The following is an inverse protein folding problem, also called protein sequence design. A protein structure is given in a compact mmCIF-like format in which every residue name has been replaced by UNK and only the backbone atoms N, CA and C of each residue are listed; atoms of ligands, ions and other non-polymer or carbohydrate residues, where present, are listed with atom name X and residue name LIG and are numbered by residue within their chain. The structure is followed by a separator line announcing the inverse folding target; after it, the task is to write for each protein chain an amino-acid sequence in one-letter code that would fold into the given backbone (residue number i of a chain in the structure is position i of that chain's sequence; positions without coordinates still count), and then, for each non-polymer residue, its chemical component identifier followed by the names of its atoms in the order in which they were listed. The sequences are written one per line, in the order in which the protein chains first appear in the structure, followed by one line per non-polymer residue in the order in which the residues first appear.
data_IF_697007141244
#
_entry.id   IF_697007141244
#
_cell.length_a   1.000
_cell.length_b   1.000
_cell.length_c   1.000
_cell.angle_alpha   90.00
_cell.angle_beta   90.00
_cell.angle_gamma   90.00
#
_symmetry.space_group_name_H-M   'P 1'
#
loop_
_entity.id
_entity.type
_entity.pdbx_description
1 polymer ?
#
# COMPACT_ATOMS: atom_id res chain seq x y z
N UNK A 1 -19.89 6.45 -7.89
CA UNK A 1 -21.21 5.37 -8.66
C UNK A 1 -20.42 4.56 -8.71
N UNK A 2 -21.09 2.82 -7.91
CA UNK A 2 -20.81 1.74 -7.53
C UNK A 2 -21.28 0.94 -8.57
N UNK A 3 -22.69 1.25 -9.44
CA UNK A 3 -23.35 0.36 -10.33
C UNK A 3 -23.28 0.53 -11.98
N UNK A 4 -22.13 0.78 -12.19
CA UNK A 4 -22.03 0.89 -14.07
C UNK A 4 -21.79 -0.01 -14.36
N UNK A 5 -22.22 -1.11 -15.42
CA UNK A 5 -21.85 -2.34 -16.46
C UNK A 5 -20.39 -1.52 -16.80
N UNK A 6 -19.80 -2.49 -17.15
CA UNK A 6 -18.06 -2.81 -17.95
C UNK A 6 -17.22 -1.22 -17.41
N UNK A 7 -17.72 -0.66 -16.07
CA UNK A 7 -17.23 0.28 -15.45
C UNK A 7 -16.38 1.01 -16.11
N UNK A 8 -15.21 0.39 -16.32
CA UNK A 8 -13.76 0.45 -16.92
C UNK A 8 -14.19 1.10 -18.70
N UNK A 9 -14.48 0.32 -19.10
CA UNK A 9 -14.81 0.45 -20.81
C UNK A 9 -15.93 1.83 -20.59
N UNK A 10 -16.49 1.58 -20.25
CA UNK A 10 -17.84 2.96 -19.84
C UNK A 10 -17.26 3.80 -19.44
N UNK A 11 -16.67 4.02 -18.84
CA UNK A 11 -15.60 5.65 -17.95
C UNK A 11 -14.70 6.14 -19.09
N UNK A 12 -13.95 5.02 -19.51
CA UNK A 12 -13.05 5.34 -20.61
C UNK A 12 -13.67 6.03 -22.12
N UNK A 13 -14.90 5.39 -22.32
CA UNK A 13 -15.79 5.80 -23.61
C UNK A 13 -16.07 6.87 -23.09
N UNK A 14 -16.98 6.88 -22.24
CA UNK A 14 -17.69 8.26 -21.84
C UNK A 14 -17.13 9.51 -21.64
N UNK A 15 -15.56 9.61 -21.42
CA UNK A 15 -14.77 10.98 -21.37
C UNK A 15 -14.27 10.83 -22.65
N UNK A 16 -14.07 9.91 -23.73
CA UNK A 16 -13.67 10.33 -24.77
C UNK A 16 -15.02 11.08 -26.17
N UNK A 17 -16.50 10.74 -25.76
CA UNK A 17 -17.53 11.32 -26.29
C UNK A 17 -17.59 12.51 -25.76
N UNK A 18 -17.48 13.60 -27.25
CA UNK A 18 -18.10 14.93 -26.70
C UNK A 18 -19.65 14.83 -26.49
N UNK A 19 -19.89 15.88 -25.78
CA UNK A 19 -21.53 16.46 -25.32
C UNK A 19 -21.94 16.20 -26.65
N UNK A 20 -23.29 15.88 -26.82
CA UNK A 20 -24.23 15.46 -27.73
C UNK A 20 -24.00 14.40 -28.58
N UNK A 21 -22.30 14.06 -28.95
CA UNK A 21 -22.17 12.89 -29.78
C UNK A 21 -22.76 11.50 -29.21
N UNK A 22 -23.30 11.18 -30.66
CA UNK A 22 -23.76 9.57 -30.35
C UNK A 22 -22.73 8.83 -30.57
N UNK A 23 -22.42 7.97 -29.19
CA UNK A 23 -21.16 7.15 -29.02
C UNK A 23 -21.69 5.82 -29.58
N UNK A 24 -20.86 4.88 -30.11
CA UNK A 24 -21.16 3.48 -30.81
C UNK A 24 -21.87 2.71 -29.30
N UNK A 25 -22.57 1.87 -29.03
CA UNK A 25 -22.74 0.85 -28.13
C UNK A 25 -21.75 -0.22 -27.86
N UNK A 26 -21.59 0.09 -26.72
CA UNK A 26 -20.43 -0.74 -25.40
C UNK A 26 -20.83 -2.03 -25.48
N UNK A 27 -19.98 -3.29 -26.13
CA UNK A 27 -20.83 -4.65 -25.03
C UNK A 27 -20.34 -4.78 -24.29
N UNK A 28 -20.98 -5.55 -23.39
CA UNK A 28 -21.19 -5.67 -21.85
C UNK A 28 -20.43 -7.22 -21.76
N UNK A 29 -19.71 -7.99 -22.70
CA UNK A 29 -19.56 -9.41 -22.72
C UNK A 29 -20.58 -10.25 -23.80
N UNK A 30 -21.52 -10.87 -23.16
CA UNK A 30 -22.17 -11.81 -22.76
C UNK A 30 -23.64 -11.26 -22.68
N UNK A 31 -24.09 -10.34 -21.82
CA UNK A 31 -24.22 -10.04 -20.92
C UNK A 31 -25.04 -8.60 -21.95
N UNK A 32 -25.20 -7.89 -23.24
CA UNK A 32 -25.30 -7.00 -23.76
C UNK A 32 -24.70 -6.22 -23.76
N UNK A 33 -25.50 -5.07 -24.90
CA UNK A 33 -25.09 -3.93 -25.05
C UNK A 33 -25.41 -2.61 -24.38
N UNK A 34 -24.55 -1.74 -23.86
CA UNK A 34 -24.87 -0.49 -23.30
C UNK A 34 -24.89 0.69 -24.59
N UNK A 35 -25.95 1.73 -24.46
CA UNK A 35 -25.83 2.92 -24.88
C UNK A 35 -25.80 3.93 -24.01
N UNK A 36 -25.06 4.96 -24.42
CA UNK A 36 -24.94 6.34 -23.06
C UNK A 36 -24.86 7.17 -24.39
N UNK A 37 -25.11 8.55 -23.37
CA UNK A 37 -25.00 9.65 -24.06
C UNK A 37 -24.67 10.95 -23.24
N UNK A 38 -23.63 11.62 -23.49
CA UNK A 38 -22.94 12.79 -22.68
C UNK A 38 -23.42 13.82 -23.01
N UNK A 39 -24.52 14.20 -22.18
CA UNK A 39 -24.94 15.53 -21.49
C UNK A 39 -24.65 16.43 -21.17
N UNK A 40 -23.81 17.07 -20.76
CA UNK A 40 -22.33 17.99 -20.49
C UNK A 40 -21.66 17.02 -20.10
N UNK A 41 -20.39 18.20 -20.38
CA UNK A 41 -18.95 18.04 -19.97
C UNK A 41 -19.05 18.77 -18.45
N UNK A 42 -18.11 18.66 -17.79
CA UNK A 42 -18.16 19.59 -16.30
C UNK A 42 -16.98 19.72 -16.68
N UNK A 43 -16.04 20.86 -17.05
CA UNK A 43 -14.44 21.46 -17.35
C UNK A 43 -13.91 20.87 -15.80
N UNK A 44 -12.23 20.80 -16.33
CA UNK A 44 -11.51 20.37 -15.00
C UNK A 44 -11.41 21.94 -14.21
N UNK A 45 -12.13 21.73 -13.19
CA UNK A 45 -11.81 23.01 -12.06
C UNK A 45 -10.13 22.65 -11.38
N UNK A 46 -9.72 23.07 -11.20
CA UNK A 46 -8.87 23.01 -10.16
C UNK A 46 -9.33 23.12 -8.88
N UNK A 47 -9.23 21.96 -8.50
CA UNK A 47 -9.70 21.96 -6.82
C UNK A 47 -9.00 22.62 -5.76
N UNK A 48 -9.51 23.80 -4.88
CA UNK A 48 -8.71 24.37 -4.30
C UNK A 48 -8.30 23.63 -3.36
N UNK A 49 -7.12 24.52 -3.06
CA UNK A 49 -6.55 23.77 -1.94
C UNK A 49 -7.01 23.11 -0.65
N UNK A 50 -7.72 24.14 -0.54
CA UNK A 50 -8.53 23.93 0.84
C UNK A 50 -9.54 21.82 0.56
N UNK A 51 -10.00 21.98 -0.24
CA UNK A 51 -10.77 20.58 -0.74
C UNK A 51 -9.76 19.57 -0.58
N UNK A 52 -8.84 19.80 -1.02
CA UNK A 52 -7.88 18.42 -0.98
C UNK A 52 -6.84 18.30 -0.32
N UNK A 53 -6.79 19.42 1.14
CA UNK A 53 -5.63 19.52 1.99
C UNK A 53 -5.92 18.41 2.91
N UNK A 54 -7.26 18.47 3.52
CA UNK A 54 -7.45 17.59 4.04
C UNK A 54 -7.21 15.78 3.86
N UNK A 55 -6.99 15.43 2.75
CA UNK A 55 -6.60 14.02 2.74
C UNK A 55 -5.18 14.24 1.86
N UNK A 56 -4.55 15.17 1.35
CA UNK A 56 -3.17 15.46 0.86
C UNK A 56 -2.49 15.47 2.72
N UNK A 57 -2.88 16.04 3.68
CA UNK A 57 -2.27 16.00 4.64
C UNK A 57 -2.43 14.48 5.12
N UNK A 58 -3.44 13.99 5.05
CA UNK A 58 -3.79 12.50 6.09
C UNK A 58 -2.59 11.38 5.16
N UNK A 59 -2.51 11.44 3.55
CA UNK A 59 -1.49 10.66 2.93
C UNK A 59 -0.20 11.39 3.21
N UNK A 60 0.37 12.05 3.36
CA UNK A 60 1.47 12.86 3.38
C UNK A 60 1.83 12.51 4.66
N UNK A 61 1.16 12.23 5.73
CA UNK A 61 1.06 11.76 7.17
C UNK A 61 1.60 10.35 7.14
N UNK A 62 0.74 9.81 6.65
CA UNK A 62 0.95 8.53 6.73
C UNK A 62 2.06 8.11 5.60
N UNK A 63 2.95 8.61 4.63
CA UNK A 63 3.85 8.48 4.19
C UNK A 63 5.16 9.03 5.06
N UNK A 64 5.12 9.88 5.50
CA UNK A 64 6.29 10.40 6.75
C UNK A 64 6.16 9.27 7.98
N UNK A 65 5.44 9.09 8.72
CA UNK A 65 5.16 7.67 9.06
C UNK A 65 5.79 6.42 8.50
N UNK A 66 5.74 6.04 7.46
CA UNK A 66 6.18 4.88 7.19
C UNK A 66 7.80 5.39 6.86
N UNK A 67 8.27 6.60 6.78
CA UNK A 67 9.72 6.94 6.28
C UNK A 67 10.07 6.85 7.86
N UNK A 68 10.11 7.57 9.16
CA UNK A 68 10.08 7.97 10.25
C UNK A 68 10.36 6.14 10.15
N UNK A 69 9.40 5.68 10.65
CA UNK A 69 9.39 3.99 11.41
C UNK A 69 10.32 3.35 10.70
N UNK A 70 10.73 3.04 8.79
CA UNK A 70 11.90 2.86 8.20
C UNK A 70 12.96 3.49 8.90
N UNK A 71 13.34 4.05 9.16
CA UNK A 71 14.87 4.94 9.16
C UNK A 71 14.85 4.70 10.59
N UNK A 72 14.07 4.52 11.85
CA UNK A 72 14.50 4.13 12.98
C UNK A 72 14.75 2.59 12.90
N UNK A 73 14.07 1.78 12.11
CA UNK A 73 14.00 0.13 11.89
C UNK A 73 16.16 0.45 11.41
N UNK A 74 16.13 1.00 10.40
CA UNK A 74 17.42 1.38 10.02
C UNK A 74 18.56 1.68 10.91
N UNK A 75 18.22 2.27 11.74
CA UNK A 75 19.17 2.71 12.90
C UNK A 75 19.32 1.34 14.16
N UNK A 76 18.40 1.08 14.24
CA UNK A 76 18.22 -0.51 15.21
C UNK A 76 19.13 -1.33 14.85
N UNK A 77 18.72 -1.51 13.34
CA UNK A 77 19.52 -2.40 12.87
C UNK A 77 20.81 -2.79 12.84
N UNK A 78 21.09 -1.34 12.52
CA UNK A 78 22.65 -0.72 12.72
C UNK A 78 23.40 -0.91 13.83
N UNK A 79 22.63 -1.06 14.89
CA UNK A 79 23.34 -0.86 16.60
C UNK A 79 23.08 -2.77 16.63
N UNK A 80 22.64 -3.35 15.96
CA UNK A 80 22.40 -4.66 16.22
C UNK A 80 23.58 -5.09 15.40
N UNK A 81 23.67 -4.87 14.65
CA UNK A 81 24.74 -5.22 13.23
C UNK A 81 26.21 -4.82 14.02
N UNK A 82 26.28 -3.65 15.00
CA UNK A 82 27.50 -3.49 15.78
C UNK A 82 27.70 -4.35 16.97
N UNK A 83 27.30 -4.92 16.94
CA UNK A 83 26.72 -6.69 18.31
C UNK A 83 26.13 -6.31 19.62
N UNK A 84 25.49 -4.98 19.78
CA UNK A 84 24.56 -4.49 20.56
C UNK A 84 23.75 -5.75 20.81
N UNK A 85 22.95 -6.18 22.09
CA UNK A 85 22.23 -7.31 22.22
C UNK A 85 20.75 -6.88 21.81
N UNK A 86 19.77 -7.32 21.32
CA UNK A 86 18.34 -6.96 20.79
C UNK A 86 17.05 -6.60 22.11
N UNK A 87 17.66 -6.93 23.38
CA UNK A 87 17.22 -6.71 24.56
C UNK A 87 17.88 -5.19 24.71
N UNK A 88 18.74 -5.01 24.75
CA UNK A 88 19.36 -3.63 25.07
C UNK A 88 18.87 -2.70 24.18
N UNK A 89 18.40 -2.87 22.87
CA UNK A 89 17.83 -1.82 22.04
C UNK A 89 16.51 -1.54 22.11
N UNK A 90 16.09 -2.70 22.66
CA UNK A 90 14.47 -2.98 22.76
C UNK A 90 13.70 -2.28 24.26
N UNK A 91 14.91 -2.52 25.57
CA UNK A 91 14.36 -2.25 26.94
C UNK A 91 14.24 -0.88 26.68
N UNK A 92 14.69 0.04 26.43
CA UNK A 92 14.30 1.73 26.44
C UNK A 92 13.36 1.87 25.62
N UNK A 93 13.17 0.96 24.12
CA UNK A 93 11.72 1.81 23.49
C UNK A 93 10.36 0.90 24.31
N UNK A 94 10.84 0.27 25.57
CA UNK A 94 9.63 -0.59 25.38
C UNK A 94 9.18 -1.72 24.73
N UNK A 95 9.78 -2.32 23.88
CA UNK A 95 9.50 -3.26 22.62
C UNK A 95 9.99 -4.36 23.66
N UNK A 96 9.08 -6.08 23.11
CA UNK A 96 9.25 -6.87 23.78
C UNK A 96 10.29 -8.00 22.66
N UNK A 97 11.40 -8.49 22.93
CA UNK A 97 11.93 -9.01 22.22
C UNK A 97 11.18 -10.58 21.73
N UNK A 98 10.82 -10.93 21.14
CA UNK A 98 10.34 -12.51 20.84
C UNK A 98 11.70 -13.48 20.06
N UNK A 99 11.89 -14.54 20.31
CA UNK A 99 12.41 -15.62 19.90
C UNK A 99 11.36 -16.62 18.91
N UNK A 100 11.55 -16.99 17.89
CA UNK A 100 10.97 -18.28 17.31
C UNK A 100 11.79 -18.75 16.73
N UNK A 101 11.55 -20.19 16.89
CA UNK A 101 11.93 -21.99 16.51
C UNK A 101 11.62 -22.52 15.94
N UNK A 102 12.32 -22.84 15.03
CA UNK A 102 11.27 -24.07 13.43
C UNK A 102 10.94 -23.49 12.71
N UNK A 103 11.47 -22.35 12.04
CA UNK A 103 10.90 -21.67 10.95
C UNK A 103 11.41 -21.69 9.94
N UNK A 104 10.59 -22.36 8.91
CA UNK A 104 11.53 -22.80 7.35
C UNK A 104 11.28 -21.75 6.16
N UNK A 105 11.63 -21.73 5.20
CA UNK A 105 11.85 -20.59 4.04
C UNK A 105 10.20 -20.54 3.84
N UNK A 106 9.47 -21.21 3.81
CA UNK A 106 8.05 -21.49 3.28
C UNK A 106 6.97 -21.09 4.32
N UNK A 107 7.83 -20.75 5.35
CA UNK A 107 6.86 -20.65 6.64
C UNK A 107 5.99 -19.10 6.76
N UNK A 108 4.39 -19.08 6.76
CA UNK A 108 3.70 -18.07 7.13
C UNK A 108 3.59 -17.92 8.36
N UNK A 109 4.34 -16.94 9.32
CA UNK A 109 3.93 -16.53 10.66
C UNK A 109 3.52 -15.78 10.77
N UNK A 110 2.56 -16.00 12.35
CA UNK A 110 1.50 -14.70 12.04
C UNK A 110 2.26 -13.41 12.81
N UNK A 111 3.31 -13.62 13.52
CA UNK A 111 4.52 -12.27 13.59
C UNK A 111 4.94 -11.84 12.99
N UNK A 112 6.27 -12.86 12.19
CA UNK A 112 7.22 -12.03 11.69
C UNK A 112 6.47 -12.44 9.59
N UNK A 113 5.43 -13.05 9.44
CA UNK A 113 5.01 -12.87 8.02
C UNK A 113 5.58 -13.29 7.14
N UNK A 114 5.59 -12.93 6.30
CA UNK A 114 6.27 -13.95 4.73
C UNK A 114 7.49 -12.77 4.89
N UNK A 115 7.64 -11.36 5.12
CA UNK A 115 8.60 -10.76 4.54
C UNK A 115 9.34 -11.01 5.62
N UNK A 116 9.22 -11.13 7.02
CA UNK A 116 10.24 -11.14 7.93
C UNK A 116 10.86 -12.34 7.82
N UNK A 117 10.02 -13.64 7.39
CA UNK A 117 10.37 -15.32 6.84
C UNK A 117 11.55 -14.85 6.05
N UNK A 118 11.55 -14.48 4.99
CA UNK A 118 12.17 -14.32 3.61
C UNK A 118 13.28 -13.62 4.54
N UNK A 119 13.41 -12.22 4.75
CA UNK A 119 14.37 -11.41 5.84
C UNK A 119 15.47 -12.49 6.50
N UNK A 120 14.67 -13.24 7.43
CA UNK A 120 15.61 -14.03 8.56
C UNK A 120 16.11 -15.12 7.31
N UNK A 121 16.08 -15.57 6.26
CA UNK A 121 16.89 -16.36 5.44
C UNK A 121 17.63 -15.48 4.32
N UNK A 122 17.48 -14.28 4.30
CA UNK A 122 18.50 -13.49 2.78
C UNK A 122 19.94 -13.91 3.30
N UNK A 123 20.73 -14.24 4.43
CA UNK A 123 22.03 -13.95 3.88
C UNK A 123 22.53 -15.44 5.16
N UNK A 124 23.88 -15.64 5.59
CA UNK A 124 24.43 -16.62 6.27
C UNK A 124 23.61 -16.58 7.54
N UNK A 125 24.14 -17.19 8.68
CA UNK A 125 23.76 -17.40 10.04
C UNK A 125 24.61 -15.76 10.44
N UNK A 126 23.59 -15.46 12.03
CA UNK A 126 23.93 -14.09 12.27
C UNK A 126 23.81 -13.55 11.52
N UNK A 127 22.65 -13.33 10.45
CA UNK A 127 22.55 -12.02 9.51
C UNK A 127 21.38 -11.65 10.29
N UNK A 128 21.69 -10.55 10.19
CA UNK A 128 20.95 -8.97 10.87
C UNK A 128 19.84 -8.12 9.58
N UNK A 129 18.49 -8.60 9.58
CA UNK A 129 17.90 -7.69 8.44
C UNK A 129 16.47 -7.11 9.30
N UNK A 130 15.82 -6.57 8.83
CA UNK A 130 14.67 -5.29 9.12
C UNK A 130 13.66 -6.13 7.73
N UNK A 131 12.01 -5.96 8.25
CA UNK A 131 11.31 -6.47 7.49
C UNK A 131 10.01 -6.08 7.91
N UNK A 132 9.18 -5.44 7.21
CA UNK A 132 7.47 -4.93 7.79
C UNK A 132 7.07 -6.12 7.79
N UNK A 133 6.14 -5.81 9.47
CA UNK A 133 5.33 -7.14 10.33
C UNK A 133 5.05 -7.35 9.65
N UNK A 134 4.09 -8.53 10.07
CA UNK A 134 2.51 -9.47 9.57
C UNK A 134 1.57 -8.50 9.16
N UNK A 135 0.96 -7.71 10.18
CA UNK A 135 0.53 -6.74 9.85
C UNK A 135 1.14 -5.69 8.82
N UNK A 136 -0.05 -5.42 7.62
CA UNK A 136 0.19 -4.48 6.39
C UNK A 136 0.03 -2.84 7.04
N UNK A 137 -0.57 -2.33 8.43
CA UNK A 137 -0.65 -1.50 8.95
C UNK A 137 0.57 -0.81 9.63
N UNK A 138 1.79 -1.65 9.93
CA UNK A 138 2.78 -1.62 10.69
C UNK A 138 4.31 -1.59 9.33
#
# INVERSE_FOLDING_TARGET
VKDLPAKQQLLGEAFKTEVGVDAPPLSIGNDGYVWFNVREITPDRERPVAEVREKAVEDWTAEQQKAELAKKADELKAEAQKGKALADIATPLGIAVESKSGITRSTDDAVLGRAGVTAAFSGPVDTVASAVGADPST
#
